data_IF_628015912794
#
_entry.id   IF_628015912794
#
_cell.length_a   1.000
_cell.length_b   1.000
_cell.length_c   1.000
_cell.angle_alpha   90.00
_cell.angle_beta   90.00
_cell.angle_gamma   90.00
#
_symmetry.space_group_name_H-M   'P 1'
#
loop_
_entity.id
_entity.type
_entity.pdbx_description
1 polymer ?
#
# COMPACT_ATOMS: atom_id res chain seq x y z
N UNK A 1 -26.27 -5.30 -16.78
CA UNK A 1 -25.99 -4.65 -15.95
C UNK A 1 -25.85 -5.66 -14.22
N UNK A 2 -24.79 -5.97 -14.11
CA UNK A 2 -24.65 -7.29 -13.06
C UNK A 2 -23.56 -6.95 -11.90
N UNK A 3 -24.32 -7.08 -10.81
CA UNK A 3 -23.48 -7.43 -9.16
C UNK A 3 -22.55 -8.98 -9.53
N UNK A 4 -21.66 -8.89 -9.29
CA UNK A 4 -20.56 -10.00 -9.28
C UNK A 4 -20.44 -10.83 -8.41
N UNK A 5 -20.48 -12.10 -8.11
CA UNK A 5 -20.29 -13.17 -7.18
C UNK A 5 -18.98 -12.98 -6.63
N UNK A 6 -17.93 -13.50 -5.99
CA UNK A 6 -16.47 -13.67 -5.13
C UNK A 6 -15.41 -14.15 -6.70
N UNK A 7 -16.06 -15.32 -7.36
CA UNK A 7 -15.54 -16.26 -8.56
C UNK A 7 -15.64 -15.46 -10.01
N UNK A 8 -16.67 -14.57 -9.77
CA UNK A 8 -16.64 -13.88 -10.91
C UNK A 8 -15.75 -12.40 -10.47
N UNK A 9 -16.03 -11.77 -9.77
CA UNK A 9 -15.03 -10.84 -9.33
C UNK A 9 -13.51 -11.42 -9.66
N UNK A 10 -13.21 -12.33 -8.89
CA UNK A 10 -11.88 -12.91 -9.25
C UNK A 10 -11.44 -13.49 -10.48
N UNK A 11 -12.39 -13.81 -11.28
CA UNK A 11 -12.29 -14.00 -12.70
C UNK A 11 -12.21 -12.87 -13.41
N UNK A 12 -12.48 -11.44 -13.49
CA UNK A 12 -12.63 -10.39 -14.05
C UNK A 12 -11.29 -9.64 -13.47
N UNK A 13 -10.55 -9.54 -12.16
CA UNK A 13 -9.42 -9.47 -11.76
C UNK A 13 -8.40 -9.98 -12.59
N UNK A 14 -8.55 -11.26 -12.42
CA UNK A 14 -7.71 -12.38 -13.52
C UNK A 14 -7.29 -11.15 -14.94
N UNK A 15 -8.72 -11.22 -15.97
CA UNK A 15 -8.82 -10.46 -17.08
C UNK A 15 -7.72 -9.54 -17.02
N UNK A 16 -8.86 -8.73 -16.03
CA UNK A 16 -7.96 -6.94 -15.74
C UNK A 16 -6.13 -7.12 -16.01
N UNK A 17 -5.74 -7.96 -14.82
CA UNK A 17 -4.50 -8.43 -14.76
C UNK A 17 -3.27 -8.78 -16.08
N UNK A 18 -4.12 -9.52 -16.75
CA UNK A 18 -3.71 -10.23 -18.15
C UNK A 18 -3.66 -8.82 -18.94
N UNK A 19 -4.24 -7.92 -18.92
CA UNK A 19 -4.19 -6.36 -19.63
C UNK A 19 -3.24 -5.86 -19.31
N UNK A 20 -3.36 -5.09 -17.89
CA UNK A 20 -2.05 -4.96 -17.27
C UNK A 20 -1.03 -5.05 -17.77
N UNK A 21 -0.41 -6.58 -17.41
CA UNK A 21 0.75 -7.38 -18.00
C UNK A 21 0.89 -7.08 -19.35
N UNK A 22 0.37 -6.73 -20.66
CA UNK A 22 0.47 -6.82 -21.59
C UNK A 22 1.29 -5.34 -21.60
N UNK A 23 1.27 -4.77 -20.84
CA UNK A 23 1.70 -3.55 -21.18
C UNK A 23 2.82 -3.58 -19.91
N UNK A 24 3.34 -4.59 -19.54
CA UNK A 24 4.79 -4.48 -18.63
C UNK A 24 4.25 -3.92 -17.42
N UNK A 25 3.57 -4.17 -16.90
CA UNK A 25 2.88 -3.64 -15.20
C UNK A 25 2.71 -5.09 -14.73
N UNK A 26 3.88 -4.76 -13.69
CA UNK A 26 3.81 -6.26 -12.71
C UNK A 26 2.72 -6.06 -11.57
N UNK A 27 1.50 -7.00 -11.86
CA UNK A 27 0.55 -6.43 -11.24
C UNK A 27 0.50 -7.97 -9.79
N UNK A 28 -0.60 -7.55 -8.69
CA UNK A 28 -0.63 -8.19 -7.70
C UNK A 28 -2.70 -8.43 -7.41
N UNK A 29 -3.07 -9.42 -7.20
CA UNK A 29 -4.36 -9.41 -6.49
C UNK A 29 -4.91 -9.59 -5.41
N UNK A 30 -4.80 -8.20 -4.75
CA UNK A 30 -5.79 -8.33 -3.60
C UNK A 30 -7.00 -7.98 -3.15
N UNK A 31 -7.70 -8.76 -3.97
CA UNK A 31 -9.12 -8.36 -3.73
C UNK A 31 -10.07 -8.55 -2.27
N UNK A 32 -10.78 -6.87 -2.41
CA UNK A 32 -12.11 -6.91 -0.98
C UNK A 32 -12.97 -6.82 -1.50
N UNK A 33 -14.31 -6.72 -0.55
CA UNK A 33 -15.59 -6.69 -1.21
C UNK A 33 -15.25 -4.43 -1.63
N UNK A 34 -16.45 -4.35 -2.13
CA UNK A 34 -16.61 -2.76 -2.46
C UNK A 34 -17.27 -2.14 -1.18
N UNK A 35 -17.13 -1.16 -0.95
CA UNK A 35 -17.57 -0.40 0.06
C UNK A 35 -19.44 -0.21 -0.31
N UNK A 36 -19.82 -0.13 0.87
CA UNK A 36 -21.27 -0.10 1.18
C UNK A 36 -22.13 -1.55 1.31
N UNK A 37 -20.94 -2.82 1.64
CA UNK A 37 -21.07 -3.78 1.77
C UNK A 37 -22.67 -4.68 1.45
N UNK A 38 -22.52 -4.81 0.11
CA UNK A 38 -24.44 -5.24 -0.89
C UNK A 38 -23.99 -6.62 -0.82
N UNK A 39 -23.01 -7.39 -0.38
CA UNK A 39 -22.79 -8.92 -0.49
C UNK A 39 -22.05 -9.29 -1.69
N UNK A 40 -21.85 -8.17 -2.72
CA UNK A 40 -21.52 -8.70 -4.13
C UNK A 40 -19.49 -8.00 -3.85
N UNK A 41 -18.83 -8.64 -4.91
CA UNK A 41 -17.53 -8.65 -4.96
C UNK A 41 -17.00 -7.29 -6.32
N UNK A 42 -18.26 -7.27 -7.39
CA UNK A 42 -17.70 -6.25 -8.64
C UNK A 42 -19.12 -6.06 -8.86
N UNK A 43 -19.03 -5.26 -10.23
CA UNK A 43 -20.21 -4.67 -10.59
C UNK A 43 -19.69 -4.64 -12.30
N UNK A 44 -20.58 -4.64 -13.79
CA UNK A 44 -20.08 -4.52 -14.61
C UNK A 44 -20.05 -3.24 -15.69
N UNK A 45 -20.00 -2.12 -14.46
CA UNK A 45 -20.40 -0.80 -15.26
C UNK A 45 -19.64 0.14 -14.97
N UNK A 46 -18.48 -0.19 -14.82
CA UNK A 46 -17.15 0.65 -15.00
C UNK A 46 -17.40 0.85 -16.53
N UNK A 47 -17.00 2.43 -16.87
CA UNK A 47 -16.94 3.32 -18.23
C UNK A 47 -15.54 3.74 -19.07
N UNK A 48 -15.09 4.30 -17.69
CA UNK A 48 -14.11 5.22 -17.58
C UNK A 48 -13.04 4.58 -16.53
N UNK A 49 -11.34 5.16 -16.77
CA UNK A 49 -10.21 5.15 -15.51
C UNK A 49 -10.73 6.72 -15.55
N UNK A 50 -10.65 6.45 -13.88
CA UNK A 50 -10.31 8.22 -13.64
C UNK A 50 -9.25 8.02 -12.24
N UNK A 51 -7.87 8.54 -12.88
CA UNK A 51 -6.90 8.43 -11.81
C UNK A 51 -6.87 9.96 -10.73
N UNK A 52 -6.37 9.33 -9.69
CA UNK A 52 -5.69 9.46 -8.43
C UNK A 52 -4.13 9.60 -7.97
N UNK A 53 -4.19 10.68 -6.88
CA UNK A 53 -2.69 10.57 -6.32
C UNK A 53 -3.16 10.21 -5.03
N UNK A 54 -2.02 9.80 -3.93
CA UNK A 54 -2.49 9.64 -2.51
C UNK A 54 -1.54 10.64 -1.69
N UNK A 55 -0.97 11.23 -2.42
CA UNK A 55 -0.39 12.32 -1.09
C UNK A 55 1.18 12.42 -0.53
N UNK A 56 1.69 11.20 -1.13
CA UNK A 56 2.85 10.43 -0.34
C UNK A 56 4.29 10.78 -1.12
N UNK A 57 5.00 10.20 -0.35
CA UNK A 57 6.79 10.64 -0.22
C UNK A 57 7.59 9.49 -0.22
N UNK A 58 8.12 8.59 -1.14
CA UNK A 58 9.07 7.81 -1.51
C UNK A 58 9.60 7.55 -0.02
N UNK A 59 9.98 8.33 0.91
CA UNK A 59 10.98 8.50 2.15
C UNK A 59 9.93 7.85 3.43
N UNK A 60 8.33 7.67 2.72
CA UNK A 60 7.86 7.00 3.79
C UNK A 60 7.50 5.10 3.27
N UNK A 61 7.83 5.06 2.20
CA UNK A 61 8.53 3.43 1.61
C UNK A 61 7.92 2.74 0.41
N UNK A 62 7.75 2.20 0.18
CA UNK A 62 7.00 1.57 -1.47
C UNK A 62 5.89 1.78 -1.25
N UNK A 63 4.83 1.35 -0.09
CA UNK A 63 3.57 1.72 -0.39
C UNK A 63 3.01 2.52 0.75
N UNK A 64 3.26 3.06 1.01
CA UNK A 64 3.19 3.62 2.44
C UNK A 64 1.41 4.36 2.56
N UNK A 65 0.41 4.36 1.49
CA UNK A 65 -0.91 4.33 1.60
C UNK A 65 -1.65 3.40 1.41
N UNK A 66 -1.01 2.45 1.23
CA UNK A 66 -1.87 1.25 0.79
C UNK A 66 -2.88 0.92 1.70
N UNK A 67 -2.54 0.67 3.08
CA UNK A 67 -3.14 0.43 4.31
C UNK A 67 -4.89 1.24 4.14
N UNK A 68 -4.94 2.59 4.29
CA UNK A 68 -5.17 3.75 4.16
C UNK A 68 -6.47 3.13 2.74
N UNK A 69 -5.73 3.20 1.50
CA UNK A 69 -6.92 2.98 0.50
C UNK A 69 -7.11 1.49 0.51
N UNK A 70 -7.01 0.73 1.24
CA UNK A 70 -7.82 -0.31 1.70
C UNK A 70 -9.01 -0.47 2.49
N UNK A 71 -8.20 0.55 3.68
CA UNK A 71 -9.10 0.10 5.12
C UNK A 71 -10.23 1.56 4.78
N UNK A 72 -10.04 2.46 4.78
CA UNK A 72 -10.93 4.09 4.16
C UNK A 72 -9.76 4.94 5.93
N UNK A 73 -11.20 5.60 6.09
CA UNK A 73 -10.58 6.42 7.06
C UNK A 73 -12.12 6.52 7.73
N UNK A 74 -12.02 7.43 9.16
CA UNK A 74 -13.55 7.23 9.80
C UNK A 74 -14.38 8.04 9.18
N UNK A 75 -14.31 9.14 8.34
CA UNK A 75 -15.31 9.69 7.24
C UNK A 75 -15.27 9.25 6.21
N UNK A 76 -14.73 8.25 5.66
CA UNK A 76 -15.32 7.42 4.28
C UNK A 76 -14.57 6.11 4.27
N UNK A 77 -15.58 4.84 3.97
CA UNK A 77 -15.18 3.61 4.49
C UNK A 77 -14.49 3.48 3.17
N UNK A 78 -13.41 2.11 3.41
CA UNK A 78 -12.74 1.85 2.25
C UNK A 78 -13.81 0.71 1.52
N UNK A 79 -13.09 0.42 0.39
CA UNK A 79 -12.14 0.88 -0.39
C UNK A 79 -12.13 2.28 -0.64
N UNK A 80 -11.10 2.90 -0.82
CA UNK A 80 -10.81 4.23 -1.17
C UNK A 80 -10.40 4.31 -2.49
N UNK A 81 -10.31 2.77 -3.35
CA UNK A 81 -9.72 2.82 -4.66
C UNK A 81 -10.29 1.57 -5.41
N UNK A 82 -10.38 0.80 -6.74
CA UNK A 82 -10.09 0.30 -7.39
C UNK A 82 -8.56 -0.39 -7.10
N UNK A 83 -8.43 0.10 -7.70
CA UNK A 83 -6.93 -0.16 -8.07
C UNK A 83 -5.69 0.70 -7.47
N UNK A 84 -4.26 0.24 -7.11
CA UNK A 84 -3.54 1.20 -6.49
C UNK A 84 -1.91 0.71 -7.17
N UNK A 85 -1.50 1.87 -7.53
CA UNK A 85 -0.07 1.48 -7.27
C UNK A 85 1.38 2.08 -6.96
N UNK A 86 1.91 1.48 -6.24
CA UNK A 86 2.98 1.96 -4.89
C UNK A 86 4.16 2.36 -6.09
N UNK A 87 4.80 3.14 -4.95
CA UNK A 87 6.68 3.64 -6.04
C UNK A 87 7.23 2.21 -6.27
N UNK A 88 6.88 1.08 -5.77
CA UNK A 88 7.53 -0.35 -6.32
C UNK A 88 6.92 -0.24 -7.91
N UNK A 89 6.12 0.37 -7.78
CA UNK A 89 5.49 -0.10 -9.42
C UNK A 89 4.67 -1.26 -9.97
N UNK A 90 4.27 -2.07 -8.89
CA UNK A 90 3.49 -3.02 -8.56
C UNK A 90 2.06 -2.63 -8.49
N UNK A 91 1.30 -2.78 -9.69
CA UNK A 91 -0.35 -2.56 -9.76
C UNK A 91 -0.96 -3.07 -8.50
N UNK A 92 -1.85 -3.25 -7.55
CA UNK A 92 -3.29 -4.01 -6.80
C UNK A 92 -4.30 -3.77 -7.38
N UNK A 93 -4.55 -4.94 -7.50
CA UNK A 93 -6.14 -4.73 -7.73
C UNK A 93 -7.06 -4.97 -6.44
N UNK A 94 -7.38 -4.60 -5.97
CA UNK A 94 -8.10 -3.62 -4.82
C UNK A 94 -9.44 -4.15 -4.83
N UNK A 95 -10.16 -3.75 -5.50
CA UNK A 95 -11.58 -4.38 -5.74
C UNK A 95 -12.05 -4.37 -7.11
N UNK A 96 -13.33 -5.22 -7.25
CA UNK A 96 -13.64 -5.02 -8.83
C UNK A 96 -15.26 -4.36 -8.82
N UNK A 97 -15.89 -4.05 -6.94
CA UNK A 97 -16.65 -3.19 -6.80
C UNK A 97 -16.66 -2.25 -6.55
N UNK A 98 -17.45 -1.40 -5.66
CA UNK A 98 -17.95 0.34 -5.60
C UNK A 98 -16.22 0.60 -4.79
N UNK A 99 -15.69 1.54 -5.14
CA UNK A 99 -14.82 2.27 -4.42
C UNK A 99 -15.16 3.78 -4.13
N UNK A 100 -14.79 4.38 -3.09
CA UNK A 100 -14.86 5.48 -2.66
C UNK A 100 -14.26 6.92 -3.01
N UNK A 101 -13.58 6.54 -4.08
CA UNK A 101 -12.87 7.52 -4.86
C UNK A 101 -13.22 8.89 -5.53
N UNK A 102 -14.38 9.12 -5.82
CA UNK A 102 -14.35 10.02 -6.85
C UNK A 102 -15.02 10.89 -6.58
N UNK A 103 -15.77 10.74 -5.23
CA UNK A 103 -16.79 11.88 -4.03
C UNK A 103 -17.63 12.84 -5.21
N UNK A 104 -18.26 13.98 -4.58
CA UNK A 104 -19.10 14.78 -5.55
C UNK A 104 -18.72 15.09 -6.81
N UNK A 105 -19.34 15.14 -7.56
CA UNK A 105 -18.78 15.76 -8.78
C UNK A 105 -20.03 15.39 -10.36
N UNK A 106 -19.25 15.76 -11.41
CA UNK A 106 -20.32 15.87 -13.04
C UNK A 106 -21.46 16.99 -12.71
N UNK A 107 -22.00 16.50 -13.79
CA UNK A 107 -22.41 15.54 -14.11
C UNK A 107 -21.10 15.84 -15.30
N UNK A 108 -20.82 14.99 -16.11
CA UNK A 108 -20.09 15.36 -17.17
C UNK A 108 -20.05 14.05 -18.71
N UNK A 109 -19.54 14.24 -19.64
CA UNK A 109 -19.14 13.09 -20.69
C UNK A 109 -18.12 13.20 -20.98
N UNK A 110 -17.89 11.60 -20.78
CA UNK A 110 -16.53 11.24 -20.96
C UNK A 110 -16.27 9.79 -21.95
N UNK A 111 -15.69 9.94 -23.42
CA UNK A 111 -16.23 8.48 -24.29
C UNK A 111 -17.21 8.39 -25.18
N UNK A 112 -18.25 9.70 -24.83
CA UNK A 112 -19.55 9.47 -25.36
C UNK A 112 -20.90 9.22 -24.22
N UNK A 113 -20.08 8.54 -23.12
CA UNK A 113 -20.77 7.84 -21.88
C UNK A 113 -20.99 9.62 -20.53
N UNK A 114 -22.44 9.46 -20.54
CA UNK A 114 -22.89 10.17 -19.72
C UNK A 114 -22.77 9.92 -18.26
N UNK A 115 -22.01 10.48 -17.12
CA UNK A 115 -22.29 10.12 -15.94
C UNK A 115 -22.97 11.07 -14.95
N UNK A 116 -23.26 10.67 -14.23
CA UNK A 116 -24.66 11.49 -13.93
C UNK A 116 -23.99 12.46 -12.71
N UNK A 117 -24.61 13.47 -11.95
CA UNK A 117 -24.32 13.78 -11.09
C UNK A 117 -23.93 13.12 -9.93
N UNK A 118 -23.13 12.98 -9.15
CA UNK A 118 -22.61 12.46 -7.93
C UNK A 118 -22.03 10.96 -7.47
N UNK A 119 -22.74 10.52 -9.30
CA UNK A 119 -22.28 8.56 -9.11
C UNK A 119 -21.18 8.22 -9.91
N UNK A 120 -19.81 8.83 -10.00
CA UNK A 120 -18.55 8.49 -10.40
C UNK A 120 -18.73 7.29 -10.44
N UNK A 121 -18.66 6.87 -8.97
CA UNK A 121 -18.54 5.52 -8.29
C UNK A 121 -18.88 4.47 -9.00
N UNK A 122 -19.57 4.49 -10.09
CA UNK A 122 -20.37 3.53 -10.71
C UNK A 122 -20.24 2.78 -11.69
N UNK A 123 -20.17 4.19 -12.75
CA UNK A 123 -18.78 4.63 -14.16
C UNK A 123 -17.24 4.75 -14.08
N UNK A 124 -16.85 5.08 -13.00
CA UNK A 124 -15.17 5.38 -13.13
C UNK A 124 -14.37 4.05 -12.48
N UNK A 125 -13.24 3.00 -13.44
CA UNK A 125 -12.52 2.65 -12.18
C UNK A 125 -11.43 3.66 -11.74
N UNK A 126 -11.51 3.75 -10.34
CA UNK A 126 -10.64 4.51 -9.52
C UNK A 126 -9.30 3.93 -9.30
N UNK A 127 -7.99 4.81 -9.82
CA UNK A 127 -7.11 3.78 -9.93
C UNK A 127 -5.90 5.34 -8.95
N UNK A 128 -5.64 4.98 -7.84
CA UNK A 128 -4.43 5.46 -7.26
C UNK A 128 -3.23 5.46 -7.12
N UNK A 129 -2.23 6.27 -7.47
CA UNK A 129 -1.06 6.31 -7.86
C UNK A 129 -0.17 7.13 -6.54
N UNK A 130 0.81 5.67 -5.90
CA UNK A 130 1.87 6.96 -4.87
C UNK A 130 2.74 8.31 -5.50
N UNK A 131 2.96 9.00 -4.13
CA UNK A 131 3.56 10.48 -4.72
C UNK A 131 2.82 11.53 -5.16
N UNK A 132 3.14 12.76 -5.26
CA UNK A 132 2.15 14.03 -6.12
C UNK A 132 1.99 14.96 -4.94
N UNK A 133 2.80 15.26 -4.30
CA UNK A 133 3.72 16.23 -3.31
C UNK A 133 4.12 16.99 -4.14
N UNK A 134 4.84 16.61 -4.58
CA UNK A 134 6.23 17.43 -5.23
C UNK A 134 6.17 16.63 -6.92
N UNK A 135 6.75 17.20 -7.45
CA UNK A 135 6.61 17.03 -9.10
C UNK A 135 7.60 15.46 -9.30
N UNK A 136 8.66 15.70 -8.83
CA UNK A 136 9.71 15.20 -8.36
C UNK A 136 9.52 13.33 -7.75
N UNK A 137 7.78 13.57 -7.23
CA UNK A 137 7.39 11.70 -6.85
C UNK A 137 7.38 11.31 -7.88
N UNK A 138 7.06 11.88 -9.49
CA UNK A 138 7.04 10.84 -10.68
C UNK A 138 8.09 10.97 -11.53
N UNK A 139 9.12 10.61 -11.58
CA UNK A 139 10.07 10.34 -12.76
C UNK A 139 9.45 9.88 -13.90
N UNK A 140 10.15 10.05 -15.12
CA UNK A 140 9.46 9.86 -16.39
C UNK A 140 9.08 7.87 -16.00
N UNK A 141 10.03 6.94 -15.98
CA UNK A 141 9.99 5.82 -15.58
C UNK A 141 8.71 5.73 -14.70
N UNK A 142 8.55 6.53 -13.68
CA UNK A 142 7.08 5.91 -13.00
C UNK A 142 5.81 6.29 -13.57
N UNK A 143 6.31 7.05 -14.31
CA UNK A 143 5.29 7.90 -15.23
C UNK A 143 4.39 6.97 -16.32
N UNK A 144 5.77 6.62 -16.88
CA UNK A 144 5.49 5.59 -18.10
C UNK A 144 4.60 4.34 -17.71
N UNK A 145 5.02 3.61 -16.37
CA UNK A 145 4.68 2.95 -15.74
C UNK A 145 2.76 3.13 -15.52
N UNK A 146 2.78 4.65 -14.86
CA UNK A 146 1.12 5.14 -15.00
C UNK A 146 0.67 5.37 -16.36
N UNK A 147 1.48 5.27 -17.36
CA UNK A 147 0.54 5.72 -18.52
C UNK A 147 0.19 3.88 -18.97
N UNK A 148 1.09 3.11 -18.45
CA UNK A 148 0.84 1.86 -18.97
C UNK A 148 -0.12 1.14 -18.23
N UNK A 149 -0.22 0.73 -16.99
CA UNK A 149 -1.82 0.77 -15.97
C UNK A 149 -2.42 0.98 -16.62
N UNK A 150 -2.80 2.57 -16.77
CA UNK A 150 -4.21 3.19 -17.50
C UNK A 150 -4.51 2.23 -18.61
N UNK A 151 -3.39 2.38 -19.37
CA UNK A 151 -3.52 1.69 -21.14
C UNK A 151 -4.48 0.11 -21.23
N UNK A 152 -3.82 -0.54 -19.70
CA UNK A 152 -4.24 -1.54 -19.78
C UNK A 152 -5.49 -2.00 -19.28
N UNK A 153 -6.07 -1.08 -18.18
CA UNK A 153 -7.45 -0.20 -17.75
C UNK A 153 -8.30 -0.09 -18.93
N UNK A 154 -7.99 0.55 -19.61
CA UNK A 154 -8.86 0.83 -20.93
C UNK A 154 -8.96 -0.44 -21.97
N UNK A 155 -7.83 -0.58 -22.14
CA UNK A 155 -7.95 -2.58 -23.32
C UNK A 155 -9.11 -3.25 -21.97
N UNK A 156 -8.84 -3.44 -21.22
CA UNK A 156 -9.83 -4.34 -20.28
C UNK A 156 -11.12 -3.99 -20.50
N UNK A 157 -11.60 -2.17 -19.91
CA UNK A 157 -12.81 -1.87 -20.77
C UNK A 157 -13.32 -2.10 -21.53
N UNK A 158 -12.82 -1.83 -22.77
CA UNK A 158 -12.52 -1.63 -24.11
C UNK A 158 -12.99 -3.68 -24.47
N UNK A 159 -12.17 -4.47 -24.36
CA UNK A 159 -13.04 -5.58 -24.50
C UNK A 159 -14.47 -6.24 -23.56
N UNK A 160 -14.34 -5.53 -21.91
CA UNK A 160 -15.60 -5.69 -21.69
C UNK A 160 -16.93 -5.06 -21.92
N UNK A 161 -16.47 -4.24 -23.47
CA UNK A 161 -17.76 -3.53 -23.67
C UNK A 161 -17.97 -3.57 -25.50
N UNK A 162 -17.33 -4.85 -25.74
CA UNK A 162 -17.47 -4.87 -27.07
C UNK A 162 -16.38 -4.16 -28.14
N UNK A 163 -15.18 -3.69 -27.67
CA UNK A 163 -14.59 -2.68 -28.49
C UNK A 163 -14.86 -1.39 -28.54
N UNK A 164 -15.46 -0.70 -27.45
CA UNK A 164 -16.06 0.71 -27.81
C UNK A 164 -15.56 1.81 -26.97
N UNK A 165 -15.10 1.10 -25.68
CA UNK A 165 -14.10 1.90 -25.15
C UNK A 165 -12.81 2.51 -25.40
N UNK A 166 -12.20 3.71 -26.03
CA UNK A 166 -11.07 4.54 -25.96
C UNK A 166 -10.27 4.97 -25.16
N UNK A 167 -9.14 5.43 -25.73
CA UNK A 167 -8.25 6.07 -24.69
C UNK A 167 -8.74 7.44 -24.26
N UNK A 168 -10.11 8.10 -24.98
CA UNK A 168 -11.05 9.08 -24.42
C UNK A 168 -11.78 8.60 -23.06
N UNK A 169 -11.81 7.58 -22.81
CA UNK A 169 -12.46 7.06 -21.55
C UNK A 169 -11.37 7.26 -19.95
N UNK A 170 -10.04 8.15 -20.21
CA UNK A 170 -9.49 8.14 -19.35
C UNK A 170 -9.71 9.47 -18.51
N UNK A 171 -9.55 10.00 -17.63
CA UNK A 171 -10.05 11.16 -17.04
C UNK A 171 -9.14 11.36 -15.61
N UNK A 172 -8.50 12.34 -15.23
CA UNK A 172 -8.33 12.90 -13.90
C UNK A 172 -9.40 13.01 -12.59
N UNK A 173 -9.09 12.98 -11.18
CA UNK A 173 -10.14 13.13 -10.42
C UNK A 173 -10.36 14.83 -10.33
N UNK A 174 -9.42 15.27 -11.23
CA UNK A 174 -9.98 17.19 -11.06
C UNK A 174 -10.62 18.00 -12.08
N UNK A 175 -10.71 16.67 -12.95
CA UNK A 175 -11.56 16.74 -14.18
C UNK A 175 -13.56 16.46 -14.12
N UNK A 176 -13.49 15.68 -12.80
CA UNK A 176 -14.60 14.81 -12.44
C UNK A 176 -15.30 16.26 -10.94
N UNK A 177 -14.28 16.51 -10.79
CA UNK A 177 -14.34 17.19 -9.14
C UNK A 177 -15.20 18.93 -9.53
N UNK A 178 -16.09 19.14 -9.73
CA UNK A 178 -16.81 20.15 -9.49
C UNK A 178 -17.54 21.09 -8.46
N UNK A 179 -17.33 22.50 -8.53
CA UNK A 179 -16.34 23.52 -9.06
C UNK A 179 -14.96 23.15 -9.82
N UNK A 180 -14.64 23.36 -10.76
CA UNK A 180 -13.13 23.28 -11.15
C UNK A 180 -12.45 23.85 -9.78
N UNK A 181 -11.09 23.30 -9.26
CA UNK A 181 -9.87 23.89 -8.05
C UNK A 181 -10.89 23.05 -6.48
N UNK A 182 -11.84 22.17 -6.64
CA UNK A 182 -12.44 21.09 -5.67
C UNK A 182 -10.82 20.23 -5.37
N UNK A 183 -10.40 19.82 -6.45
CA UNK A 183 -9.79 18.37 -6.18
C UNK A 183 -8.38 19.42 -7.55
N UNK A 184 -6.86 18.69 -7.20
CA UNK A 184 -5.68 19.27 -7.53
C UNK A 184 -5.01 17.77 -8.24
N UNK A 185 -5.53 16.79 -8.21
CA UNK A 185 -5.21 15.25 -8.12
C UNK A 185 -4.24 15.05 -9.10
N UNK A 186 -3.33 14.55 -9.09
CA UNK A 186 -2.02 14.72 -9.96
C UNK A 186 -1.33 15.84 -10.36
N UNK A 187 -1.06 16.48 -9.33
CA UNK A 187 -0.35 17.99 -9.92
C UNK A 187 0.60 17.94 -10.75
N UNK A 188 0.64 18.96 -11.75
CA UNK A 188 1.34 19.28 -12.87
C UNK A 188 0.57 18.24 -13.85
N UNK A 189 -0.61 17.20 -13.87
CA UNK A 189 -1.41 16.47 -15.11
C UNK A 189 -2.55 16.95 -15.34
N UNK A 190 -2.74 16.80 -16.69
CA UNK A 190 -3.99 17.26 -17.44
C UNK A 190 -4.48 16.08 -17.96
N UNK A 191 -5.29 15.72 -18.36
CA UNK A 191 -6.16 14.96 -18.70
C UNK A 191 -5.15 13.99 -20.05
N UNK A 192 -5.28 15.41 -20.84
CA UNK A 192 -4.19 15.31 -22.19
C UNK A 192 -2.82 14.81 -21.92
N UNK A 193 -2.31 15.16 -20.62
CA UNK A 193 -0.79 14.14 -20.42
C UNK A 193 -1.40 12.79 -20.12
N UNK A 194 -1.91 12.11 -19.24
CA UNK A 194 -2.84 11.00 -18.95
C UNK A 194 -3.24 10.15 -20.42
N UNK A 195 -3.83 10.81 -21.00
CA UNK A 195 -4.01 10.28 -22.77
C UNK A 195 -2.87 10.06 -23.74
N UNK A 196 -1.68 11.11 -23.67
CA UNK A 196 -0.63 11.04 -24.16
C UNK A 196 0.34 9.80 -23.74
N UNK A 197 0.27 9.53 -22.53
CA UNK A 197 1.31 8.34 -21.93
C UNK A 197 0.55 6.97 -22.01
N UNK A 198 -0.79 7.39 -22.00
CA UNK A 198 -1.53 5.73 -22.52
C UNK A 198 -1.47 5.76 -24.03
N UNK A 199 -1.56 6.64 -24.98
CA UNK A 199 -1.01 6.07 -26.35
C UNK A 199 0.65 6.00 -26.26
N UNK A 200 1.63 6.41 -25.43
CA UNK A 200 3.32 6.32 -25.56
C UNK A 200 2.98 4.30 -25.07
N UNK A 201 2.51 4.08 -23.88
CA UNK A 201 2.21 3.19 -23.87
C UNK A 201 1.86 1.68 -25.29
N UNK A 202 1.13 2.20 -25.31
CA UNK A 202 0.19 1.28 -26.69
C UNK A 202 1.03 1.27 -27.52
N UNK A 203 2.10 2.11 -28.07
CA UNK A 203 2.91 2.18 -29.60
C UNK A 203 4.46 1.16 -29.16
N UNK A 204 4.36 0.68 -27.42
CA UNK A 204 5.84 0.36 -27.20
C UNK A 204 6.74 1.53 -26.65
N UNK A 205 6.17 2.47 -27.03
CA UNK A 205 7.25 4.21 -26.87
C UNK A 205 7.12 4.25 -25.74
N UNK A 206 7.32 3.19 -24.75
CA UNK A 206 7.60 3.32 -23.06
C UNK A 206 8.91 4.47 -22.96
N UNK A 207 9.12 5.29 -22.46
CA UNK A 207 10.76 5.86 -22.64
C UNK A 207 11.69 4.68 -21.85
N UNK A 208 12.34 4.13 -22.50
CA UNK A 208 13.61 3.48 -22.76
C UNK A 208 13.92 3.78 -20.70
N UNK A 209 13.73 3.75 -19.99
CA UNK A 209 13.72 3.83 -18.70
C UNK A 209 15.71 3.46 -18.44
N UNK A 210 16.17 4.45 -19.32
CA UNK A 210 17.45 3.86 -18.83
C UNK A 210 17.52 3.83 -16.94
N UNK A 211 17.91 2.54 -16.68
CA UNK A 211 17.94 2.52 -15.26
C UNK A 211 18.63 2.95 -14.70
N UNK A 212 19.12 4.68 -14.42
CA UNK A 212 20.12 5.55 -14.13
C UNK A 212 19.84 5.57 -12.37
N UNK A 213 19.06 4.44 -12.01
CA UNK A 213 18.18 3.64 -10.77
C UNK A 213 19.02 2.79 -10.17
N UNK A 214 19.50 1.78 -11.26
CA UNK A 214 20.06 0.76 -10.70
C UNK A 214 21.16 1.54 -9.58
N UNK A 215 20.51 1.08 -8.39
CA UNK A 215 21.56 1.00 -7.02
C UNK A 215 23.06 0.58 -7.65
N UNK A 216 24.36 1.17 -7.54
CA UNK A 216 25.24 0.98 -8.35
C UNK A 216 25.74 -0.60 -7.21
N UNK A 217 26.42 -1.34 -7.85
CA UNK A 217 26.90 -2.41 -7.12
C UNK A 217 28.09 -1.76 -5.61
N UNK A 218 28.38 -0.69 -5.94
CA UNK A 218 28.89 -0.16 -4.42
C UNK A 218 27.88 0.70 -3.48
N UNK A 219 26.61 0.73 -4.27
CA UNK A 219 25.50 1.54 -3.26
C UNK A 219 25.13 0.48 -2.47
N UNK A 220 25.05 -0.68 -2.91
CA UNK A 220 24.24 -1.89 -2.85
C UNK A 220 25.20 -3.32 -1.94
N UNK A 221 26.36 -2.67 -1.64
CA UNK A 221 27.45 -3.42 -0.86
C UNK A 221 27.67 -2.45 0.10
N UNK A 222 27.40 -1.50 0.44
CA UNK A 222 26.89 -0.12 1.17
C UNK A 222 25.77 -0.52 1.79
N UNK A 223 24.64 -0.51 1.60
CA UNK A 223 23.41 -1.14 2.36
C UNK A 223 24.10 -2.45 2.39
N UNK A 224 24.46 -3.49 1.91
CA UNK A 224 24.53 -4.44 2.89
C UNK A 224 25.43 -4.39 4.03
N UNK A 225 26.12 -3.74 3.92
CA UNK A 225 27.25 -3.72 5.23
C UNK A 225 26.55 -3.06 6.18
N UNK A 226 25.87 -1.85 5.78
CA UNK A 226 25.18 -1.09 6.88
C UNK A 226 23.73 -2.46 7.34
N UNK A 227 23.31 -2.82 7.07
CA UNK A 227 22.72 -4.20 7.23
C UNK A 227 23.55 -5.25 8.11
N UNK A 228 24.65 -5.45 8.16
CA UNK A 228 25.60 -6.32 8.75
C UNK A 228 25.80 -5.37 9.92
N UNK A 229 26.47 -4.50 9.93
CA UNK A 229 26.67 -3.67 11.07
C UNK A 229 25.67 -3.69 11.99
N UNK A 230 23.84 -2.97 11.66
CA UNK A 230 22.89 -3.23 12.23
C UNK A 230 22.67 -5.19 12.90
N UNK A 231 23.12 -5.33 12.20
CA UNK A 231 22.54 -6.83 13.07
C UNK A 231 24.02 -7.52 13.78
N UNK A 232 25.32 -6.97 13.48
CA UNK A 232 26.26 -6.83 15.03
C UNK A 232 25.87 -6.39 16.03
N UNK A 233 25.49 -5.16 16.02
CA UNK A 233 25.23 -4.07 16.89
C UNK A 233 23.61 -4.72 18.07
N UNK A 234 22.71 -5.36 17.01
CA UNK A 234 21.99 -5.99 18.03
C UNK A 234 22.22 -6.82 18.81
N UNK A 235 23.10 -7.77 18.08
CA UNK A 235 23.73 -9.37 18.31
C UNK A 235 24.61 -8.87 19.84
N UNK A 236 25.23 -7.99 19.55
CA UNK A 236 25.75 -7.48 20.91
C UNK A 236 24.83 -6.60 22.13
N UNK A 237 24.60 -6.02 21.93
CA UNK A 237 23.76 -5.31 23.25
C UNK A 237 22.43 -5.94 23.34
N UNK A 238 21.62 -6.38 22.92
CA UNK A 238 20.30 -6.57 22.28
C UNK A 238 20.29 -7.91 24.24
N UNK A 239 21.18 -9.02 24.52
CA UNK A 239 21.53 -9.87 25.35
C UNK A 239 21.85 -9.01 26.63
N UNK A 240 22.38 -7.82 27.02
CA UNK A 240 22.79 -7.64 27.88
C UNK A 240 21.85 -6.51 28.63
N UNK A 241 20.51 -5.94 27.49
CA UNK A 241 19.66 -4.99 27.79
C UNK A 241 18.57 -5.99 28.60
N UNK A 242 18.39 -7.59 27.62
CA UNK A 242 17.40 -8.72 27.74
C UNK A 242 17.98 -8.88 29.59
N UNK A 243 19.16 -9.51 29.95
CA UNK A 243 20.10 -9.77 30.95
C UNK A 243 19.65 -8.72 32.15
N UNK A 244 19.84 -7.21 31.85
CA UNK A 244 19.31 -6.27 32.87
C UNK A 244 17.92 -6.22 33.60
N UNK A 245 16.90 -6.14 32.05
CA UNK A 245 15.92 -6.21 32.38
C UNK A 245 15.03 -7.75 33.21
N UNK A 246 15.81 -9.11 32.94
CA UNK A 246 15.62 -10.38 33.59
C UNK A 246 16.27 -9.85 34.94
N UNK A 247 17.02 -9.15 35.33
CA UNK A 247 17.85 -9.50 36.85
C UNK A 247 17.39 -8.47 37.67
N UNK A 248 16.76 -7.37 37.33
CA UNK A 248 15.56 -6.22 37.63
C UNK A 248 14.61 -6.90 38.30
N UNK A 249 13.79 -8.11 37.07
CA UNK A 249 12.90 -8.71 37.54
C UNK A 249 12.77 -9.38 38.78
N UNK A 250 14.03 -10.69 38.60
CA UNK A 250 14.12 -11.93 39.69
C UNK A 250 14.18 -11.12 41.03
N UNK A 251 14.81 -9.79 40.94
CA UNK A 251 14.96 -9.38 42.83
C UNK A 251 14.05 -8.87 43.03
N UNK A 252 12.55 -9.02 42.32
CA UNK A 252 11.68 -8.00 42.68
C UNK A 252 10.60 -8.98 42.49
N UNK A 253 10.25 -10.04 42.32
CA UNK A 253 8.81 -10.78 41.87
C UNK A 253 9.36 -12.54 42.60
N UNK A 254 8.62 -12.69 44.06
CA UNK A 254 8.59 -13.86 44.45
C UNK A 254 7.51 -14.30 43.79
N UNK A 255 7.77 -15.82 43.93
CA UNK A 255 6.82 -16.83 42.35
C UNK A 255 6.62 -16.80 41.31
N UNK A 256 6.63 -17.71 40.86
CA UNK A 256 6.20 -17.69 39.56
C UNK A 256 5.07 -18.43 38.97
N UNK A 257 4.17 -17.37 38.53
CA UNK A 257 2.67 -17.89 37.54
C UNK A 257 3.03 -17.82 36.15
N UNK A 258 1.95 -18.18 35.55
CA UNK A 258 1.52 -18.00 33.95
C UNK A 258 1.89 -16.34 33.50
N UNK A 259 1.05 -15.10 34.59
CA UNK A 259 1.12 -13.62 34.60
C UNK A 259 2.39 -13.33 34.66
N UNK A 260 3.32 -14.04 34.86
CA UNK A 260 4.75 -13.39 35.80
C UNK A 260 5.74 -13.57 34.47
N UNK A 261 5.00 -14.94 33.74
CA UNK A 261 6.10 -15.13 32.31
C UNK A 261 5.80 -14.02 31.20
N UNK A 262 4.19 -13.29 31.03
CA UNK A 262 3.45 -12.37 30.33
C UNK A 262 4.17 -11.31 30.45
N UNK A 263 3.88 -10.97 31.95
CA UNK A 263 4.82 -9.49 32.49
C UNK A 263 6.11 -9.45 32.42
N UNK A 264 6.72 -10.32 32.12
CA UNK A 264 7.74 -10.58 31.58
C UNK A 264 8.12 -10.17 30.18
N UNK A 265 7.77 -10.86 29.29
CA UNK A 265 7.67 -10.13 28.11
C UNK A 265 7.53 -9.17 27.52
N UNK A 266 6.12 -8.29 28.50
CA UNK A 266 6.09 -7.22 28.47
C UNK A 266 6.67 -5.75 28.94
N UNK A 267 7.95 -6.41 30.09
CA UNK A 267 8.80 -5.29 30.54
C UNK A 267 10.08 -5.58 29.42
N UNK A 268 10.73 -6.81 28.68
CA UNK A 268 11.66 -7.15 27.77
C UNK A 268 10.89 -6.45 26.88
N UNK A 269 9.82 -6.07 26.13
CA UNK A 269 9.67 -5.34 24.92
C UNK A 269 9.27 -3.96 25.44
N UNK A 270 9.08 -3.34 26.26
CA UNK A 270 8.94 -2.24 27.13
C UNK A 270 10.57 -1.42 27.23
N UNK A 271 11.41 -1.94 27.25
CA UNK A 271 13.43 -2.35 27.29
C UNK A 271 13.34 -1.98 25.97
N UNK A 272 13.39 -3.02 25.22
CA UNK A 272 13.59 -2.48 23.65
C UNK A 272 13.11 -1.70 23.05
N UNK A 273 12.13 -1.07 23.61
CA UNK A 273 11.54 -0.04 22.95
C UNK A 273 12.33 1.56 23.30
N UNK A 274 12.68 1.47 24.73
CA UNK A 274 13.57 2.64 25.59
C UNK A 274 14.33 2.64 24.46
N UNK A 275 15.27 1.80 24.06
CA UNK A 275 16.41 1.45 23.83
C UNK A 275 16.32 1.95 22.03
N UNK A 276 15.16 1.90 21.76
CA UNK A 276 14.85 2.27 19.83
C UNK A 276 15.55 3.27 19.20
N UNK A 277 15.16 4.45 19.80
CA UNK A 277 15.76 6.02 19.81
C UNK A 277 17.33 5.86 19.81
N UNK A 278 17.52 5.38 20.72
CA UNK A 278 19.23 5.92 21.13
C UNK A 278 19.71 4.34 19.35
N UNK A 279 19.34 3.16 19.29
CA UNK A 279 19.42 2.63 18.16
C UNK A 279 19.26 3.64 16.62
N UNK A 280 18.31 4.13 17.12
CA UNK A 280 17.66 4.86 15.48
C UNK A 280 18.92 5.86 15.25
N UNK A 281 19.37 6.59 16.44
CA UNK A 281 19.57 7.84 16.19
C UNK A 281 21.20 7.27 15.93
N UNK A 282 21.64 6.34 16.23
CA UNK A 282 23.38 5.77 15.83
C UNK A 282 23.39 5.20 14.49
N UNK A 283 22.27 4.64 14.21
CA UNK A 283 21.81 4.14 12.92
C UNK A 283 21.68 5.10 11.65
N UNK A 284 20.83 6.25 11.84
CA UNK A 284 20.27 7.33 11.04
C UNK A 284 19.60 7.02 10.68
N UNK A 285 18.91 5.90 10.77
CA UNK A 285 17.21 5.50 9.78
C UNK A 285 16.17 4.86 11.11
N UNK A 286 15.21 4.82 11.12
CA UNK A 286 14.21 3.95 11.03
C UNK A 286 14.40 2.90 11.60
N UNK A 287 14.14 2.36 12.70
CA UNK A 287 14.03 0.59 13.16
C UNK A 287 12.88 0.22 12.22
N UNK A 288 12.86 -0.82 11.75
CA UNK A 288 11.79 -1.46 11.91
C UNK A 288 10.74 -2.37 12.68
N UNK A 289 9.99 -2.27 13.72
CA UNK A 289 9.48 -2.48 14.75
C UNK A 289 9.12 -4.09 14.68
N UNK A 290 8.39 -4.60 13.76
CA UNK A 290 7.55 -5.42 12.90
C UNK A 290 8.84 -6.93 12.41
N UNK A 291 9.78 -6.16 12.23
CA UNK A 291 11.32 -7.15 11.84
C UNK A 291 12.28 -7.84 13.26
N UNK A 292 11.79 -6.52 14.02
CA UNK A 292 12.64 -6.79 15.45
C UNK A 292 11.50 -7.34 16.56
N UNK A 293 10.30 -7.51 16.33
CA UNK A 293 9.44 -8.27 17.05
C UNK A 293 8.93 -10.09 16.52
N UNK A 294 9.42 -9.90 15.13
CA UNK A 294 9.76 -11.13 14.67
C UNK A 294 10.85 -11.90 15.11
N UNK A 295 12.11 -11.03 15.10
CA UNK A 295 13.54 -12.16 15.41
C UNK A 295 13.08 -12.08 16.79
N UNK A 296 13.19 -11.60 17.81
CA UNK A 296 12.55 -11.48 19.39
C UNK A 296 11.87 -12.66 20.17
N UNK A 297 10.57 -13.17 18.98
CA UNK A 297 9.62 -14.22 19.03
C UNK A 297 10.26 -15.64 19.02
N UNK A 298 10.87 -15.30 18.09
CA UNK A 298 11.75 -17.05 17.40
C UNK A 298 13.18 -17.03 18.65
N UNK A 299 13.62 -16.11 19.27
CA UNK A 299 14.79 -16.10 20.27
C UNK A 299 14.04 -16.42 21.77
N UNK A 300 12.56 -15.60 22.07
CA UNK A 300 12.13 -16.07 23.27
C UNK A 300 11.14 -17.55 23.05
N UNK A 301 10.88 -18.16 22.15
CA UNK A 301 10.59 -19.03 21.59
C UNK A 301 11.47 -20.77 21.96
N UNK A 302 12.19 -20.23 21.09
CA UNK A 302 13.63 -21.15 21.32
C UNK A 302 13.84 -21.41 22.96
N UNK A 303 13.95 -20.27 23.87
CA UNK A 303 14.52 -19.91 24.87
C UNK A 303 13.12 -20.97 26.43
N UNK A 304 12.01 -21.24 25.34
CA UNK A 304 11.11 -20.91 26.50
C UNK A 304 10.37 -22.81 26.15
N UNK A 305 11.26 -23.30 25.92
CA UNK A 305 11.32 -24.90 25.80
C UNK A 305 10.46 -25.61 25.26
N UNK A 306 9.18 -24.99 24.77
CA UNK A 306 7.56 -25.78 23.97
C UNK A 306 6.37 -25.37 25.05
N UNK A 307 7.14 -24.26 26.64
CA UNK A 307 5.67 -24.93 27.48
C UNK A 307 4.55 -23.45 26.94
N UNK A 308 5.03 -22.37 26.01
CA UNK A 308 4.21 -21.73 25.44
C UNK A 308 4.36 -21.98 23.58
N UNK A 309 2.68 -21.47 23.18
CA UNK A 309 3.47 -21.83 21.69
C UNK A 309 3.53 -20.57 21.05
N UNK A 310 4.48 -20.72 19.69
CA UNK A 310 5.37 -19.49 19.26
C UNK A 310 4.57 -18.75 18.94
N UNK A 311 2.85 -19.13 18.57
CA UNK A 311 1.66 -17.83 18.12
C UNK A 311 1.39 -17.27 19.45
N UNK A 312 1.38 -17.78 19.89
CA UNK A 312 1.11 -16.74 21.58
C UNK A 312 2.14 -16.05 22.16
N UNK A 313 3.27 -15.99 21.56
CA UNK A 313 4.61 -15.17 22.00
C UNK A 313 4.68 -14.02 21.08
N UNK A 314 4.40 -14.29 19.68
CA UNK A 314 3.99 -13.82 18.55
C UNK A 314 3.10 -12.80 18.81
N UNK A 315 2.22 -13.35 19.19
CA UNK A 315 0.64 -12.29 19.20
C UNK A 315 0.73 -11.40 20.82
N UNK A 316 1.46 -11.83 21.58
CA UNK A 316 1.82 -10.77 22.77
C UNK A 316 2.90 -9.36 22.62
N UNK A 317 3.59 -9.81 21.72
CA UNK A 317 4.83 -9.26 21.87
C UNK A 317 4.35 -7.86 20.54
N UNK A 318 3.40 -8.77 19.44
CA UNK A 318 2.73 -7.62 18.47
C UNK A 318 1.75 -6.63 19.43
N UNK A 319 1.21 -7.11 20.53
CA UNK A 319 0.01 -6.35 21.49
C UNK A 319 0.87 -5.53 21.84
N UNK A 320 2.08 -5.53 22.54
CA UNK A 320 3.17 -4.82 23.04
C UNK A 320 3.64 -4.23 22.19
N UNK A 321 4.10 -3.92 20.81
CA UNK A 321 4.24 -2.88 20.13
C UNK A 321 3.42 -1.91 19.57
N UNK A 322 1.60 -2.26 19.17
CA UNK A 322 0.48 -2.00 18.93
C UNK A 322 0.66 -0.88 20.46
N UNK A 323 0.72 -1.18 21.42
CA UNK A 323 0.20 -0.27 22.71
C UNK A 323 1.41 0.88 22.86
N UNK A 324 2.55 0.46 22.50
CA UNK A 324 3.95 1.32 22.47
C UNK A 324 3.62 2.53 21.46
N UNK A 325 2.72 2.48 20.38
CA UNK A 325 2.62 3.23 19.35
C UNK A 325 1.83 3.83 19.48
N UNK A 326 0.74 3.63 20.37
CA UNK A 326 -0.65 4.66 21.00
C UNK A 326 -0.30 4.75 22.49
N UNK A 327 0.53 5.59 23.12
CA UNK A 327 1.35 5.58 24.77
C UNK A 327 -0.28 6.57 25.16
N UNK A 328 -1.40 6.45 24.77
CA UNK A 328 -2.31 7.46 25.27
C UNK A 328 -3.78 6.55 25.63
N UNK A 329 -3.56 5.53 24.91
CA UNK A 329 -4.98 4.26 25.12
C UNK A 329 -4.21 3.00 26.17
N UNK A 330 -3.00 2.97 26.91
CA UNK A 330 -2.56 2.09 27.65
C UNK A 330 -2.70 2.84 29.17
#
# INVERSE_FOLDING_TARGET
MGWLTKDQAVAEARRLKKHLERHGVKVSIELQRGAGDSGYWGHDWHRAEMSHHVVSRRSQGTTPLLFLVKKGRPDVPGPLCNGYMGFDGVYRIITMGLANHPGPGGPITVDGITIPRDDGRYYTWGTEFEGGLDDADWPPGFRAKMGAANAGIIDWLSERHGGRVTDDAHMEHSTWARPKGRKSDRRGYSRADGIAEIKAARRGTTPTVQEDDVTTKAQMDEINRWIENIHADIKETLPGLVADAVANYTTKSEKFSLFSLARFGYHAAAATNAALPGIAARVGAPVNTDTLAAALAEELAEKLEGSISSEVVKDAVRSVFADAANPQEA
#
